data_IF_757931627458
#
_entry.id   IF_757931627458
#
_cell.length_a   1.000
_cell.length_b   1.000
_cell.length_c   1.000
_cell.angle_alpha   90.00
_cell.angle_beta   90.00
_cell.angle_gamma   90.00
#
_symmetry.space_group_name_H-M   'P 1'
#
loop_
_entity.id
_entity.type
_entity.pdbx_description
1 polymer ?
#
# COMPACT_ATOMS: atom_id res chain seq x y z
N UNK A 1 3.01 -9.66 -8.68
CA UNK A 1 3.84 -9.36 -8.41
C UNK A 1 4.88 -9.14 -9.03
N UNK A 2 5.98 -8.49 -8.78
CA UNK A 2 7.08 -8.62 -9.77
C UNK A 2 8.05 -8.51 -8.56
N UNK A 3 9.40 -9.54 -8.86
CA UNK A 3 10.26 -9.30 -8.49
C UNK A 3 11.44 -8.85 -8.79
N UNK A 4 12.33 -8.49 -7.99
CA UNK A 4 13.61 -7.42 -8.80
C UNK A 4 13.11 -6.50 -9.74
N UNK A 5 12.34 -5.49 -8.68
CA UNK A 5 11.75 -4.72 -9.41
C UNK A 5 12.35 -3.46 -9.89
N UNK A 6 13.52 -3.07 -8.99
CA UNK A 6 14.02 -2.23 -9.18
C UNK A 6 15.52 -2.66 -9.89
N UNK A 7 16.20 -1.91 -11.47
CA UNK A 7 17.85 -2.65 -11.37
C UNK A 7 18.94 -2.46 -10.40
N UNK A 8 18.67 -1.57 -9.34
CA UNK A 8 19.41 -0.84 -8.27
C UNK A 8 19.07 -0.40 -6.89
N UNK A 9 18.53 -1.37 -6.48
CA UNK A 9 17.57 -1.04 -5.34
C UNK A 9 18.58 -0.68 -4.39
N UNK A 10 19.65 -0.92 -3.86
CA UNK A 10 20.71 -0.38 -3.01
C UNK A 10 21.29 1.30 -3.59
N UNK A 11 20.96 1.62 -4.29
CA UNK A 11 21.10 3.36 -4.84
C UNK A 11 19.80 3.78 -3.80
N UNK A 12 18.49 3.14 -4.22
CA UNK A 12 17.19 3.85 -3.68
C UNK A 12 17.14 3.68 -2.51
N UNK A 13 17.51 2.89 -1.81
CA UNK A 13 18.30 3.20 -0.06
C UNK A 13 18.91 4.07 0.29
N UNK A 14 20.09 3.72 -0.48
CA UNK A 14 21.23 5.13 -0.27
C UNK A 14 20.83 6.35 -0.29
N UNK A 15 19.71 6.82 -1.61
CA UNK A 15 19.10 8.09 -1.78
C UNK A 15 18.22 8.25 -0.79
N UNK A 16 17.49 7.31 -0.29
CA UNK A 16 16.53 7.58 0.82
C UNK A 16 17.14 8.33 2.34
N UNK A 17 18.44 7.22 2.62
CA UNK A 17 19.47 7.79 3.94
C UNK A 17 19.46 9.62 3.38
N UNK A 18 19.65 10.33 2.78
CA UNK A 18 20.08 11.33 2.61
C UNK A 18 18.15 12.55 2.22
N UNK A 19 17.48 11.82 2.82
CA UNK A 19 16.37 12.68 2.47
C UNK A 19 15.22 13.02 3.60
N UNK A 20 14.37 13.86 3.69
CA UNK A 20 14.28 14.63 4.87
C UNK A 20 12.56 13.86 5.11
N UNK A 21 12.31 12.59 6.01
CA UNK A 21 11.07 12.30 6.18
C UNK A 21 10.08 13.14 7.27
N UNK A 22 8.87 13.54 6.64
CA UNK A 22 7.82 14.14 7.41
C UNK A 22 6.79 13.48 7.42
N UNK A 23 5.84 13.55 8.50
CA UNK A 23 4.34 13.17 8.17
C UNK A 23 3.50 13.95 6.94
N UNK A 24 3.37 13.32 6.26
CA UNK A 24 2.67 13.10 5.20
C UNK A 24 1.17 12.54 4.27
N UNK A 25 0.37 13.19 4.36
CA UNK A 25 -0.98 12.60 4.02
C UNK A 25 -1.71 12.00 5.44
N UNK A 26 -2.75 11.96 5.63
CA UNK A 26 -3.93 11.47 6.62
C UNK A 26 -4.02 10.19 7.18
N UNK A 27 -3.75 9.20 5.83
CA UNK A 27 -4.04 8.11 6.14
C UNK A 27 -3.14 7.17 6.27
N UNK A 28 -1.53 7.22 6.64
CA UNK A 28 -0.63 6.65 6.23
C UNK A 28 -0.19 6.46 8.02
N UNK A 29 0.42 5.54 8.50
CA UNK A 29 0.99 5.00 9.45
C UNK A 29 2.15 5.25 9.54
N UNK A 30 2.84 6.16 9.10
CA UNK A 30 4.36 6.88 9.77
C UNK A 30 4.79 8.53 8.85
N UNK A 31 6.04 8.16 8.28
CA UNK A 31 6.66 9.24 7.97
C UNK A 31 6.91 8.97 6.41
N UNK A 32 7.32 9.80 5.42
CA UNK A 32 7.30 10.01 4.01
C UNK A 32 8.44 11.15 3.64
N UNK A 33 8.47 10.45 2.71
CA UNK A 33 10.05 11.74 1.34
C UNK A 33 9.23 11.74 0.06
N UNK A 34 9.78 12.68 -0.82
CA UNK A 34 9.29 12.50 -2.00
C UNK A 34 10.51 11.63 -2.60
N UNK A 35 10.43 10.95 -4.01
CA UNK A 35 11.18 9.86 -4.47
C UNK A 35 11.93 11.09 -5.07
N UNK A 36 13.39 10.82 -5.75
CA UNK A 36 14.32 11.57 -6.92
C UNK A 36 13.40 10.37 -8.48
N UNK A 37 13.92 11.59 -9.43
CA UNK A 37 14.12 10.85 -11.18
C UNK A 37 14.83 9.51 -10.93
N UNK A 38 15.45 8.94 -9.92
CA UNK A 38 16.31 7.68 -9.79
C UNK A 38 15.28 6.79 -9.53
N UNK A 39 14.62 6.60 -9.02
CA UNK A 39 12.92 5.67 -8.74
C UNK A 39 12.55 5.33 -9.60
N UNK A 40 12.66 6.26 -10.64
CA UNK A 40 12.12 5.74 -12.12
C UNK A 40 12.44 4.78 -13.60
N UNK A 41 13.63 5.20 -13.09
CA UNK A 41 15.40 4.42 -13.89
C UNK A 41 14.99 3.00 -14.53
N UNK A 42 14.54 2.60 -15.42
CA UNK A 42 14.83 1.54 -16.00
C UNK A 42 13.27 0.43 -15.51
N UNK A 43 12.53 1.40 -14.78
CA UNK A 43 10.99 0.60 -14.66
C UNK A 43 10.82 0.42 -15.44
N UNK A 44 10.11 1.53 -16.74
CA UNK A 44 9.87 1.10 -17.92
C UNK A 44 10.08 -0.33 -18.35
N UNK A 45 10.84 -0.73 -18.37
CA UNK A 45 11.44 -2.43 -19.39
C UNK A 45 10.53 -3.33 -18.25
N UNK A 46 10.56 -2.76 -17.07
CA UNK A 46 9.42 -3.60 -16.01
C UNK A 46 8.05 -3.55 -15.99
N UNK A 47 7.57 -2.54 -15.77
CA UNK A 47 5.67 -1.89 -15.82
C UNK A 47 5.68 -2.30 -17.00
N UNK A 48 6.35 -1.52 -18.42
CA UNK A 48 5.48 -1.57 -19.60
C UNK A 48 4.58 -2.76 -20.03
N UNK A 49 5.66 -3.93 -20.13
CA UNK A 49 4.77 -5.37 -20.28
C UNK A 49 3.72 -5.50 -18.83
N UNK A 50 4.04 -5.46 -18.26
CA UNK A 50 2.88 -5.61 -16.60
C UNK A 50 1.35 -4.49 -17.31
N UNK A 51 2.05 -3.18 -17.56
CA UNK A 51 0.53 -2.67 -17.67
C UNK A 51 -0.26 -3.16 -19.18
N UNK A 52 0.53 -3.49 -20.30
CA UNK A 52 -0.11 -4.08 -21.37
C UNK A 52 -0.86 -5.00 -21.06
N UNK A 53 -0.09 -6.26 -20.58
CA UNK A 53 -0.10 -7.35 -21.12
C UNK A 53 -1.27 -7.68 -19.56
N UNK A 54 -1.15 -7.27 -18.42
CA UNK A 54 -2.57 -7.67 -17.08
C UNK A 54 -3.51 -6.57 -16.84
N UNK A 55 -3.21 -5.06 -17.41
CA UNK A 55 -3.98 -4.11 -17.11
C UNK A 55 -4.48 -3.47 -18.39
N UNK A 56 -4.08 -4.19 -19.75
CA UNK A 56 -4.65 -3.44 -20.60
C UNK A 56 -4.43 -2.30 -21.20
N UNK A 57 -3.63 -1.32 -20.86
CA UNK A 57 -3.04 -0.13 -21.12
C UNK A 57 -2.73 0.03 -22.82
N UNK A 58 -3.14 0.68 -23.13
CA UNK A 58 -2.90 1.34 -23.97
C UNK A 58 -1.83 2.24 -24.83
N UNK A 59 -1.89 3.05 -24.20
CA UNK A 59 -1.39 4.47 -24.28
C UNK A 59 0.07 4.54 -23.53
N UNK A 60 1.14 5.76 -22.87
CA UNK A 60 2.36 5.89 -22.20
C UNK A 60 1.12 5.90 -20.91
N UNK A 61 2.03 5.08 -19.94
CA UNK A 61 1.67 5.18 -18.34
C UNK A 61 2.62 6.98 -18.09
N UNK A 62 1.47 7.23 -17.14
CA UNK A 62 1.70 8.43 -16.42
C UNK A 62 2.00 8.12 -15.37
N UNK A 63 3.14 8.78 -13.94
CA UNK A 63 3.26 8.72 -12.65
C UNK A 63 2.30 9.97 -12.06
N UNK A 64 1.26 9.77 -11.27
CA UNK A 64 0.79 10.39 -10.77
C UNK A 64 1.59 11.34 -9.13
N UNK A 65 2.09 10.32 -8.55
CA UNK A 65 2.64 10.30 -7.10
C UNK A 65 3.74 9.24 -7.13
N UNK A 66 4.70 9.36 -6.46
CA UNK A 66 5.73 8.25 -5.92
C UNK A 66 6.36 9.10 -4.77
N UNK A 67 6.13 7.95 -3.23
CA UNK A 67 6.98 8.76 -2.21
C UNK A 67 7.32 7.39 -1.51
N UNK A 68 8.73 7.45 -1.04
CA UNK A 68 9.46 6.75 -0.32
C UNK A 68 8.36 6.88 1.46
N UNK A 69 8.17 5.74 1.80
CA UNK A 69 7.68 5.86 3.23
C UNK A 69 7.93 4.92 4.07
N UNK A 70 8.07 5.17 5.23
CA UNK A 70 8.17 4.35 6.62
C UNK A 70 7.46 4.19 7.29
N UNK A 71 6.74 3.22 7.89
CA UNK A 71 5.44 2.65 8.97
C UNK A 71 6.27 2.61 9.86
N UNK A 72 5.94 3.82 11.36
CA UNK A 72 6.94 4.06 12.44
C UNK A 72 5.36 4.01 13.09
N UNK A 73 3.84 4.23 13.07
CA UNK A 73 3.07 4.52 14.08
C UNK A 73 2.79 3.01 15.06
N UNK A 74 3.15 3.55 16.31
CA UNK A 74 2.79 2.51 17.33
C UNK A 74 1.29 2.41 17.61
N UNK A 75 0.95 0.93 17.44
CA UNK A 75 -0.70 0.92 17.37
C UNK A 75 -1.49 1.28 18.49
N UNK A 76 -1.41 2.00 19.75
CA UNK A 76 -1.82 2.65 20.20
C UNK A 76 -2.34 4.45 19.39
N UNK A 77 -1.77 4.49 18.71
CA UNK A 77 -1.87 5.94 18.20
C UNK A 77 -2.05 5.95 16.38
N UNK A 78 -2.61 4.59 16.31
CA UNK A 78 -3.70 4.22 15.37
C UNK A 78 -4.43 4.92 14.97
N UNK A 79 -5.23 5.52 13.92
CA UNK A 79 -6.29 6.51 13.59
C UNK A 79 -7.56 5.58 13.04
N UNK A 80 -8.52 4.86 13.06
CA UNK A 80 -9.32 3.81 12.94
C UNK A 80 -9.29 4.02 11.16
N UNK A 81 -8.94 4.26 10.51
CA UNK A 81 -8.77 4.18 8.94
C UNK A 81 -7.11 3.56 8.83
N UNK A 82 -6.23 3.90 9.89
CA UNK A 82 -4.81 2.83 10.18
C UNK A 82 -5.26 1.05 10.32
N UNK A 83 -6.34 1.25 10.89
CA UNK A 83 -6.55 0.19 11.50
C UNK A 83 -7.52 -1.27 10.50
N UNK A 84 -8.05 -0.42 9.79
CA UNK A 84 -8.81 -2.01 8.47
C UNK A 84 -8.47 -1.46 6.90
N UNK A 85 -8.23 -2.89 6.16
CA UNK A 85 -8.39 -1.89 4.97
C UNK A 85 -8.96 -1.16 4.52
N UNK A 86 -8.23 -0.33 3.21
CA UNK A 86 -8.50 0.88 2.79
C UNK A 86 -8.81 0.66 1.05
N UNK A 87 -9.04 1.63 0.28
CA UNK A 87 -8.63 2.10 -1.07
C UNK A 87 -7.85 3.47 -0.91
N UNK A 88 -7.24 3.38 -1.97
CA UNK A 88 -6.62 5.05 -2.34
C UNK A 88 -7.54 5.36 -3.13
N UNK A 89 -8.06 5.61 -4.02
CA UNK A 89 -9.15 6.18 -4.94
C UNK A 89 -10.39 5.25 -5.47
N UNK A 90 -11.40 5.97 -5.68
CA UNK A 90 -12.66 5.72 -6.37
C UNK A 90 -12.26 5.77 -7.96
N UNK A 91 -11.69 6.68 -8.64
CA UNK A 91 -10.95 6.78 -9.59
C UNK A 91 -11.09 5.36 -10.78
N UNK A 92 -11.56 5.31 -11.99
CA UNK A 92 -11.11 4.38 -12.76
C UNK A 92 -9.53 4.14 -13.44
N UNK A 93 -8.68 2.98 -13.72
CA UNK A 93 -7.71 3.47 -14.41
C UNK A 93 -6.32 3.97 -13.49
N UNK A 94 -6.57 3.66 -11.97
CA UNK A 94 -6.03 4.01 -11.26
C UNK A 94 -4.89 2.90 -10.52
N UNK A 95 -3.82 3.24 -10.87
CA UNK A 95 -2.82 1.63 -10.63
C UNK A 95 -1.82 2.12 -9.21
N UNK A 96 -1.92 1.25 -8.51
CA UNK A 96 -0.96 1.25 -7.23
C UNK A 96 0.22 0.64 -7.56
N UNK A 97 1.11 0.92 -6.93
CA UNK A 97 2.46 0.27 -6.71
C UNK A 97 3.19 0.19 -5.50
N UNK A 98 3.37 -0.83 -4.93
CA UNK A 98 3.74 -0.57 -3.34
C UNK A 98 5.11 -1.56 -4.02
N UNK A 99 6.34 -1.16 -3.99
CA UNK A 99 7.72 -1.45 -3.66
C UNK A 99 8.48 -1.90 -2.05
N UNK A 100 8.97 -2.48 -1.86
CA UNK A 100 9.58 -3.53 -0.68
C UNK A 100 11.12 -3.08 -0.77
N UNK A 101 11.63 -2.26 -0.07
CA UNK A 101 12.92 -2.00 0.08
C UNK A 101 13.74 -2.56 1.45
N UNK A 102 12.51 -2.60 2.01
CA UNK A 102 12.98 -3.16 3.45
C UNK A 102 13.51 -4.93 3.49
N UNK A 103 14.59 -5.09 3.98
CA UNK A 103 15.13 -6.15 3.96
C UNK A 103 15.24 -7.08 5.33
N UNK A 104 14.83 -6.82 6.35
CA UNK A 104 14.06 -6.94 7.40
C UNK A 104 12.48 -7.84 7.25
N UNK A 105 11.80 -8.63 7.90
CA UNK A 105 10.05 -9.24 7.33
C UNK A 105 9.52 -8.75 8.11
N UNK A 106 9.40 -7.82 7.43
CA UNK A 106 8.39 -6.47 8.28
C UNK A 106 6.92 -6.73 7.74
N UNK A 107 6.74 -7.74 7.53
CA UNK A 107 5.12 -8.34 7.57
C UNK A 107 5.10 -8.47 5.91
N UNK A 108 3.80 -7.52 5.64
CA UNK A 108 3.46 -7.98 4.24
C UNK A 108 2.45 -6.91 3.82
N UNK A 109 1.53 -6.94 2.97
CA UNK A 109 0.18 -6.30 2.41
C UNK A 109 -0.54 -7.42 2.04
N UNK A 110 -2.11 -7.38 2.54
CA UNK A 110 -3.29 -8.14 2.28
C UNK A 110 -3.90 -7.45 1.89
N UNK A 111 -4.61 -8.08 0.99
CA UNK A 111 -6.02 -7.92 0.18
C UNK A 111 -7.37 -8.43 1.00
N UNK A 112 -8.11 -7.95 1.10
CA UNK A 112 -9.53 -8.02 1.51
C UNK A 112 -11.00 -7.81 0.92
N UNK A 113 -11.66 -8.77 1.27
CA UNK A 113 -12.95 -8.98 0.44
C UNK A 113 -13.65 -8.32 2.20
N UNK A 114 -14.73 -7.26 1.72
CA UNK A 114 -15.62 -6.41 3.00
C UNK A 114 -16.91 -7.57 2.68
N UNK A 115 -17.36 -8.29 4.09
CA UNK A 115 -18.33 -9.52 4.32
C UNK A 115 -19.55 -8.91 3.99
N UNK A 116 -20.05 -7.98 4.84
CA UNK A 116 -21.58 -7.32 4.29
C UNK A 116 -21.89 -7.14 3.42
N UNK A 117 -20.79 -6.57 2.61
CA UNK A 117 -21.42 -6.23 1.01
C UNK A 117 -20.51 -7.05 -0.36
N UNK A 118 -19.67 -7.90 0.71
CA UNK A 118 -19.14 -8.96 -0.58
C UNK A 118 -17.62 -8.42 -1.37
N UNK A 119 -17.61 -6.95 -1.29
CA UNK A 119 -16.84 -6.23 -2.16
C UNK A 119 -15.51 -6.47 -1.87
N UNK A 120 -14.43 -6.42 -2.82
CA UNK A 120 -13.47 -6.25 -3.26
C UNK A 120 -12.65 -5.38 -3.58
N UNK A 121 -13.35 -4.67 -4.39
CA UNK A 121 -13.18 -3.31 -5.02
C UNK A 121 -14.49 -2.25 -4.74
N UNK A 122 -13.68 -0.94 -4.46
CA UNK A 122 -14.92 -0.08 -4.60
C UNK A 122 -15.07 1.04 -5.37
N UNK A 123 -15.33 0.97 -6.48
CA UNK A 123 -15.54 2.32 -7.36
C UNK A 123 -15.96 3.29 -6.85
N UNK A 124 -16.51 4.29 -7.76
CA UNK A 124 -17.44 5.47 -7.15
C UNK A 124 -18.81 5.35 -7.00
N UNK A 125 -19.45 3.95 -7.79
CA UNK A 125 -20.81 3.61 -7.62
C UNK A 125 -21.04 3.05 -6.10
N UNK A 126 -20.01 1.98 -5.49
CA UNK A 126 -19.62 1.26 -4.42
C UNK A 126 -19.40 1.98 -3.42
N UNK A 127 -18.80 3.20 -3.43
CA UNK A 127 -18.17 3.92 -1.94
C UNK A 127 -19.33 4.66 -1.46
N UNK A 128 -20.42 4.85 -1.22
CA UNK A 128 -21.24 4.88 -0.60
C UNK A 128 -21.92 4.60 -0.09
N UNK A 129 -22.59 3.10 -0.93
CA UNK A 129 -22.57 1.52 0.05
C UNK A 129 -22.46 0.95 0.40
N UNK A 130 -20.69 1.11 0.43
CA UNK A 130 -19.46 0.66 1.57
C UNK A 130 -19.52 1.35 2.48
N UNK A 131 -19.20 2.56 2.91
CA UNK A 131 -19.11 3.29 3.76
C UNK A 131 -20.67 3.30 5.01
N UNK A 132 -21.84 2.97 4.17
CA UNK A 132 -23.01 3.03 4.86
C UNK A 132 -22.72 1.60 5.79
N UNK A 133 -22.75 0.48 4.74
CA UNK A 133 -22.19 -0.56 5.13
C UNK A 133 -21.20 -0.76 6.48
N UNK A 134 -20.44 -0.60 6.14
CA UNK A 134 -19.26 -0.12 7.13
C UNK A 134 -19.23 0.82 8.50
N UNK A 135 -20.23 1.47 8.27
CA UNK A 135 -21.00 1.96 9.58
C UNK A 135 -21.55 1.21 10.24
N UNK A 136 -22.83 0.80 9.84
CA UNK A 136 -23.59 -0.49 10.33
C UNK A 136 -22.77 -1.39 11.31
N UNK A 137 -22.01 -2.05 10.53
CA UNK A 137 -20.61 -3.11 10.78
C UNK A 137 -20.32 -2.70 12.19
N UNK A 138 -19.54 -1.58 12.14
CA UNK A 138 -19.34 -1.43 13.90
C UNK A 138 -20.13 -0.66 14.61
N UNK A 139 -21.49 0.00 13.98
CA UNK A 139 -22.33 -0.18 15.35
C UNK A 139 -22.49 -1.25 15.61
N UNK A 140 -22.71 -3.01 14.83
CA UNK A 140 -22.99 -3.95 15.53
C UNK A 140 -22.00 -4.30 16.17
N UNK A 141 -20.40 -4.70 15.81
CA UNK A 141 -19.58 -5.62 15.83
C UNK A 141 -18.04 -4.44 16.85
N UNK A 142 -18.64 -3.53 17.20
CA UNK A 142 -17.40 -2.14 17.20
C UNK A 142 -16.72 -2.23 16.37
N UNK A 143 -15.88 -1.00 17.17
CA UNK A 143 -14.49 -1.02 16.43
C UNK A 143 -13.59 -1.88 16.41
N UNK A 144 -12.61 -1.65 15.67
CA UNK A 144 -10.87 -2.98 15.88
C UNK A 144 -10.40 -2.38 16.92
N UNK A 145 -9.64 -2.93 17.74
CA UNK A 145 -9.04 -2.66 18.50
C UNK A 145 -7.55 -1.45 18.27
N UNK A 146 -6.72 -0.90 18.78
CA UNK A 146 -6.03 -0.09 18.31
C UNK A 146 -4.94 -1.22 18.10
N UNK A 147 -4.67 -1.87 16.65
CA UNK A 147 -3.93 -2.74 16.44
C UNK A 147 -3.66 -2.42 14.62
N UNK A 148 -2.56 -2.96 14.28
CA UNK A 148 -2.30 -3.04 12.90
C UNK A 148 -3.55 -4.34 12.04
N UNK A 149 -3.76 -4.58 11.38
CA UNK A 149 -5.03 -5.69 11.11
C UNK A 149 -3.96 -7.18 11.27
N UNK A 150 -4.65 -8.06 10.98
CA UNK A 150 -4.08 -9.69 11.34
C UNK A 150 -5.17 -10.38 10.68
N UNK A 151 -5.05 -11.12 9.34
CA UNK A 151 -5.82 -11.79 9.00
C UNK A 151 -7.15 -11.27 8.76
N UNK A 152 -8.01 -12.70 9.28
CA UNK A 152 -9.41 -12.15 8.92
C UNK A 152 -9.80 -11.06 10.20
N UNK A 153 -10.86 -10.64 9.95
CA UNK A 153 -11.80 -10.17 11.09
C UNK A 153 -13.24 -10.38 10.37
N UNK A 154 -14.10 -9.90 12.05
CA UNK A 154 -15.67 -10.15 11.76
C UNK A 154 -16.31 -9.55 10.42
N UNK A 155 -16.03 -8.26 9.77
CA UNK A 155 -16.23 -7.76 8.89
C UNK A 155 -15.40 -7.82 7.97
N UNK A 156 -13.98 -8.05 7.89
CA UNK A 156 -12.89 -8.04 6.63
C UNK A 156 -12.49 -9.83 6.41
N UNK A 157 -12.73 -10.35 5.49
CA UNK A 157 -12.05 -11.72 4.86
C UNK A 157 -10.60 -11.45 4.35
N UNK A 158 -9.79 -11.66 4.78
CA UNK A 158 -8.23 -12.02 4.13
C UNK A 158 -8.48 -12.95 3.09
N UNK A 159 -8.44 -12.43 1.30
CA UNK A 159 -8.33 -12.95 0.28
C UNK A 159 -6.96 -13.31 -0.36
N UNK A 160 -6.14 -12.30 -0.31
CA UNK A 160 -4.99 -12.42 -0.23
C UNK A 160 -3.72 -12.04 0.50
N UNK A 161 -2.50 -12.87 0.95
CA UNK A 161 -1.61 -11.85 1.82
C UNK A 161 0.21 -12.38 1.00
N UNK A 162 0.28 -10.91 0.45
CA UNK A 162 2.38 -11.71 0.26
C UNK A 162 2.98 -10.60 1.30
N UNK A 163 4.09 -11.45 1.71
CA UNK A 163 5.32 -11.10 2.54
C UNK A 163 5.87 -10.08 1.29
N UNK A 164 6.54 -8.82 2.67
CA UNK A 164 7.22 -7.67 2.22
C UNK A 164 8.43 -8.28 1.96
N UNK A 165 9.02 -8.69 0.68
CA UNK A 165 10.29 -9.36 0.34
C UNK A 165 11.46 -8.22 -0.36
N UNK A 166 12.17 -8.24 -0.43
CA UNK A 166 13.31 -7.12 -0.64
C UNK A 166 13.34 -6.75 -1.98
N UNK A 167 13.06 -5.91 -2.92
CA UNK A 167 13.03 -5.37 -4.71
C UNK A 167 11.88 -6.11 -5.32
N UNK A 168 10.68 -6.64 -4.07
CA UNK A 168 9.54 -6.82 -5.06
C UNK A 168 8.14 -5.92 -4.91
N UNK A 169 7.73 -5.57 -6.07
CA UNK A 169 6.36 -4.83 -6.26
C UNK A 169 5.01 -5.66 -6.43
N UNK A 170 4.35 -5.51 -5.47
CA UNK A 170 2.80 -5.56 -5.64
C UNK A 170 2.24 -4.31 -6.78
N UNK A 171 1.23 -4.73 -7.70
CA UNK A 171 0.74 -3.97 -8.54
C UNK A 171 -0.33 -4.04 -8.88
N UNK A 172 -1.62 -3.30 -8.50
CA UNK A 172 -2.87 -3.69 -8.22
C UNK A 172 -3.85 -2.45 -8.30
N UNK A 173 -5.01 -2.37 -8.73
CA UNK A 173 -6.20 -1.27 -8.95
C UNK A 173 -5.79 -0.63 -7.62
N UNK A 174 -6.16 0.74 -7.21
CA UNK A 174 -6.00 1.62 -6.19
C UNK A 174 -7.31 1.72 -6.09
N UNK A 175 -8.42 0.99 -6.09
CA UNK A 175 -10.12 0.86 -5.92
C UNK A 175 -10.30 -0.54 -4.65
N UNK A 176 -8.66 -1.53 -5.09
CA UNK A 176 -9.03 -2.81 -4.74
C UNK A 176 -8.62 -2.58 -2.97
N UNK A 177 -9.44 -3.43 -1.50
CA UNK A 177 -9.55 -3.10 -1.03
C UNK A 177 -8.10 -3.59 0.04
N UNK A 178 -7.40 -3.25 0.32
CA UNK A 178 -6.32 -3.05 0.87
C UNK A 178 -5.30 -3.05 2.40
N UNK A 179 -4.40 -3.17 3.20
CA UNK A 179 -3.99 -3.35 4.07
C UNK A 179 -2.60 -3.71 4.67
N UNK A 180 -1.80 -2.80 5.08
CA UNK A 180 -0.47 -3.32 5.49
C UNK A 180 -0.74 -4.47 6.51
N UNK A 181 0.18 -5.31 6.64
CA UNK A 181 0.38 -6.25 7.93
C UNK A 181 1.49 -6.41 8.26
N UNK A 182 1.46 -5.83 9.70
CA UNK A 182 2.42 -5.90 10.68
C UNK A 182 2.78 -6.43 11.87
N UNK A 183 3.41 -7.08 11.92
CA UNK A 183 2.62 -8.51 12.93
C UNK A 183 3.65 -8.08 14.55
N UNK A 184 4.85 -7.00 14.13
CA UNK A 184 5.86 -6.80 15.20
C UNK A 184 5.64 -4.97 15.00
N UNK A 185 5.07 -4.70 15.35
CA UNK A 185 5.33 -3.16 15.74
C UNK A 185 6.29 -2.62 16.57
N UNK A 186 6.88 -3.61 17.35
CA UNK A 186 8.59 -2.87 17.89
C UNK A 186 9.19 -3.04 17.37
N UNK A 187 9.43 -3.40 15.86
CA UNK A 187 10.37 -3.62 15.33
C UNK A 187 10.77 -2.33 13.77
N UNK A 188 9.40 -1.46 14.13
CA UNK A 188 9.08 -0.45 13.61
C UNK A 188 9.71 0.87 13.87
N UNK A 189 11.05 0.62 13.14
CA UNK A 189 12.29 1.56 13.45
C UNK A 189 12.13 3.15 12.36
N UNK A 190 12.30 4.05 12.63
CA UNK A 190 12.84 5.43 12.02
C UNK A 190 14.24 5.50 11.48
N UNK A 191 14.55 4.34 10.62
CA UNK A 191 15.49 4.09 9.89
C UNK A 191 15.56 3.55 8.58
N UNK A 192 15.95 3.76 7.51
CA UNK A 192 15.93 3.15 6.31
C UNK A 192 16.62 1.79 5.48
N UNK A 193 17.55 1.31 7.27
CA UNK A 193 17.88 0.19 6.71
C UNK A 193 17.11 -1.06 7.63
N UNK A 194 16.67 -0.52 9.13
CA UNK A 194 16.10 -1.74 9.63
C UNK A 194 14.91 -1.03 9.92
N UNK A 195 14.19 0.00 9.18
CA UNK A 195 12.88 -0.38 9.59
C UNK A 195 11.74 -0.91 8.09
N UNK A 196 10.88 -0.87 7.78
CA UNK A 196 9.86 -0.62 6.62
C UNK A 196 9.78 0.03 5.92
N UNK A 197 10.66 -0.01 4.93
CA UNK A 197 10.58 1.12 3.61
C UNK A 197 9.85 0.45 2.67
N UNK A 198 9.36 1.30 2.32
CA UNK A 198 8.55 1.07 1.19
C UNK A 198 8.72 2.19 -0.01
N UNK A 199 8.44 2.50 -1.07
CA UNK A 199 7.99 3.37 -2.64
C UNK A 199 6.77 2.81 -2.81
N UNK A 200 5.58 3.42 -2.41
CA UNK A 200 3.91 3.99 -2.83
C UNK A 200 3.86 4.78 -3.96
N UNK A 201 3.82 4.38 -5.16
CA UNK A 201 3.43 5.01 -6.21
C UNK A 201 2.18 4.63 -6.61
N UNK A 202 1.53 5.72 -7.89
CA UNK A 202 1.09 5.40 -7.96
C UNK A 202 0.98 6.26 -9.77
N UNK A 203 0.05 5.50 -10.98
CA UNK A 203 -0.08 5.64 -11.89
C UNK A 203 -1.43 5.86 -12.82
N UNK A 204 -1.87 6.10 -14.03
CA UNK A 204 -2.93 6.10 -14.46
C UNK A 204 -2.77 5.35 -15.94
N UNK A 205 -3.62 4.82 -15.71
CA UNK A 205 -3.78 3.65 -17.65
C UNK A 205 -4.91 4.55 -18.42
N UNK A 206 -4.75 4.68 -19.43
CA UNK A 206 -5.99 5.02 -20.69
C UNK A 206 -5.87 3.97 -21.58
#
# INVERSE_FOLDING_TARGET
MVEHFSPDPDRLIAEAETLDFSVMGEFYPGIRALVTPAYFEGLNAVLGPVMREVFGAQERIGFNRALYSLAITPPAELTLAQRIPHIDTVEEGRIAILHYLSRAPHGGTAFYRHRSTGFETIDAARHRPYLNALRADFGAEGEPLPAYIQGDTTIFEQTARYDAVFNRALIYPSNLLHCAILPDPAALARDVHKGRLTVASFLTIC
#
